data_IF_648917295601
#
_entry.id   IF_648917295601
#
_cell.length_a   1.000
_cell.length_b   1.000
_cell.length_c   1.000
_cell.angle_alpha   90.00
_cell.angle_beta   90.00
_cell.angle_gamma   90.00
#
_symmetry.space_group_name_H-M   'P 1'
#
loop_
_entity.id
_entity.type
_entity.pdbx_description
1 polymer ?
#
# COMPACT_ATOMS: atom_id res chain seq x y z
N UNK A 1 22.41 -51.57 5.68
CA UNK A 1 21.14 -50.80 5.35
C UNK A 1 20.63 -50.62 6.57
N UNK A 2 21.10 -49.08 6.78
CA UNK A 2 20.76 -48.56 7.94
C UNK A 2 19.56 -47.85 8.46
N UNK A 3 18.66 -47.76 9.58
CA UNK A 3 17.91 -46.53 10.50
C UNK A 3 16.71 -45.81 10.08
N UNK A 4 15.60 -46.21 10.24
CA UNK A 4 14.34 -46.01 10.25
C UNK A 4 13.90 -45.13 11.52
N UNK A 5 13.32 -43.89 11.17
CA UNK A 5 12.21 -43.14 12.12
C UNK A 5 12.88 -43.14 13.47
N UNK A 6 13.02 -41.47 13.75
CA UNK A 6 13.01 -40.80 14.85
C UNK A 6 11.89 -40.25 15.12
N UNK A 7 11.27 -40.38 16.43
CA UNK A 7 10.91 -39.72 17.58
C UNK A 7 9.28 -38.72 17.14
N UNK A 8 8.51 -39.12 17.52
CA UNK A 8 7.44 -38.18 17.60
C UNK A 8 7.76 -37.54 19.06
N UNK A 9 7.33 -36.16 19.16
CA UNK A 9 7.62 -35.21 20.80
C UNK A 9 6.57 -35.19 21.37
N UNK A 10 5.27 -36.18 21.94
CA UNK A 10 4.09 -36.12 22.53
C UNK A 10 4.01 -35.31 23.91
N UNK A 11 3.60 -33.52 23.43
CA UNK A 11 3.50 -33.24 24.98
C UNK A 11 2.23 -32.73 25.29
N UNK A 12 2.44 -32.97 26.69
CA UNK A 12 1.68 -33.26 27.93
C UNK A 12 1.08 -32.13 28.42
N UNK A 13 -0.48 -32.10 28.72
CA UNK A 13 -0.84 -31.21 30.51
C UNK A 13 -0.23 -30.26 30.83
N UNK A 14 -1.37 -29.22 30.87
CA UNK A 14 -1.94 -28.67 32.40
C UNK A 14 -2.82 -27.38 32.71
N UNK A 15 -3.62 -26.53 32.51
CA UNK A 15 -4.31 -25.86 33.12
C UNK A 15 -3.85 -25.58 34.33
N UNK A 16 -3.88 -24.17 34.83
CA UNK A 16 -4.00 -23.58 35.53
C UNK A 16 -4.90 -21.90 35.18
N UNK A 17 -5.84 -21.63 36.62
CA UNK A 17 -6.85 -20.50 36.31
C UNK A 17 -6.34 -19.10 36.83
N UNK A 18 -6.73 -18.23 36.41
CA UNK A 18 -6.42 -16.93 37.12
C UNK A 18 -6.92 -15.73 36.27
N UNK A 19 -8.03 -14.80 36.38
CA UNK A 19 -8.20 -13.26 35.73
C UNK A 19 -7.65 -12.54 36.43
N UNK A 20 -7.51 -11.58 36.08
CA UNK A 20 -7.48 -9.98 35.92
C UNK A 20 -8.07 -9.17 35.23
N UNK A 21 -8.90 -7.73 35.22
CA UNK A 21 -9.75 -7.16 34.53
C UNK A 21 -9.73 -6.30 33.51
N UNK A 22 -10.57 -5.58 32.79
CA UNK A 22 -10.20 -5.28 31.55
C UNK A 22 -9.60 -3.99 31.37
N UNK A 23 -9.01 -3.69 29.95
CA UNK A 23 -8.53 -2.75 29.43
C UNK A 23 -8.82 -2.14 27.84
N UNK A 24 -10.31 -1.77 27.83
CA UNK A 24 -10.76 -0.78 26.89
C UNK A 24 -9.66 0.73 26.68
N UNK A 25 -9.10 -0.11 25.38
CA UNK A 25 -8.34 1.13 24.47
C UNK A 25 -9.11 1.36 23.18
N UNK A 26 -10.33 2.07 22.99
CA UNK A 26 -10.77 2.68 21.69
C UNK A 26 -9.12 2.63 21.08
N UNK A 27 -9.14 2.14 19.79
CA UNK A 27 -8.08 2.30 18.92
C UNK A 27 -8.16 3.61 18.43
N UNK A 28 -7.04 4.57 18.78
CA UNK A 28 -7.35 5.57 18.66
C UNK A 28 -7.52 5.77 17.08
N UNK A 29 -8.11 6.29 15.95
CA UNK A 29 -7.88 6.82 15.04
C UNK A 29 -7.06 8.25 14.81
N UNK A 30 -5.98 8.08 15.49
CA UNK A 30 -5.25 8.85 14.88
C UNK A 30 -5.12 9.16 13.52
N UNK A 31 -5.84 9.46 12.42
CA UNK A 31 -5.72 10.44 11.64
C UNK A 31 -4.71 10.88 11.85
N UNK A 32 -3.51 10.59 11.85
CA UNK A 32 -2.75 11.23 11.06
C UNK A 32 -2.58 11.78 10.14
N UNK A 33 -2.76 13.23 10.03
CA UNK A 33 -2.94 13.82 8.67
C UNK A 33 -1.48 14.18 8.58
N UNK A 34 -1.01 13.14 7.72
CA UNK A 34 0.04 12.73 6.92
C UNK A 34 0.52 14.17 6.20
N UNK A 35 1.15 15.14 7.10
CA UNK A 35 1.42 16.64 6.14
C UNK A 35 2.16 16.23 4.87
N UNK A 36 1.49 15.66 3.61
CA UNK A 36 1.87 15.73 2.26
C UNK A 36 3.34 16.96 2.03
N UNK A 37 4.43 16.50 1.81
CA UNK A 37 5.36 17.60 1.80
C UNK A 37 4.89 18.03 0.24
N UNK A 38 5.18 19.34 -0.01
CA UNK A 38 5.03 20.09 -1.60
C UNK A 38 5.41 19.44 -2.49
N UNK A 39 6.66 19.06 -2.50
CA UNK A 39 7.26 18.43 -3.50
C UNK A 39 6.25 16.78 -4.28
N UNK A 40 5.58 15.98 -3.21
CA UNK A 40 5.28 15.04 -3.34
C UNK A 40 3.98 15.12 -4.09
N UNK A 41 2.95 16.48 -3.10
CA UNK A 41 1.04 17.29 -4.08
C UNK A 41 2.22 17.57 -5.47
N UNK A 42 3.45 18.73 -5.20
CA UNK A 42 3.65 18.30 -7.18
C UNK A 42 3.72 17.57 -8.09
N UNK A 43 4.25 16.42 -7.72
CA UNK A 43 4.24 15.13 -8.54
C UNK A 43 3.00 14.91 -8.76
N UNK A 44 2.20 14.75 -7.69
CA UNK A 44 0.48 13.84 -7.65
C UNK A 44 0.12 15.07 -8.78
N UNK A 45 0.06 16.47 -8.82
CA UNK A 45 -0.27 17.36 -9.98
C UNK A 45 0.26 17.14 -11.04
N UNK A 46 0.96 16.62 -11.48
CA UNK A 46 1.40 16.07 -12.70
C UNK A 46 1.20 15.13 -13.48
N UNK A 47 0.94 13.96 -12.38
CA UNK A 47 0.31 12.36 -12.32
C UNK A 47 -1.22 12.95 -12.78
N UNK A 48 -1.67 13.63 -12.09
CA UNK A 48 -2.94 14.09 -12.39
C UNK A 48 -3.50 14.63 -13.79
N UNK A 49 -2.60 15.85 -13.72
CA UNK A 49 -2.67 17.01 -15.23
C UNK A 49 -2.02 15.84 -16.30
N UNK A 50 -1.31 14.72 -16.63
CA UNK A 50 -1.10 13.77 -17.56
C UNK A 50 -2.20 12.91 -17.80
N UNK A 51 -3.33 12.49 -16.84
CA UNK A 51 -4.10 11.58 -17.32
C UNK A 51 -5.48 12.42 -17.51
N UNK A 52 -5.25 14.02 -17.27
CA UNK A 52 -6.75 14.94 -17.99
C UNK A 52 -6.33 15.07 -19.23
N UNK A 53 -4.77 15.55 -19.75
CA UNK A 53 -4.48 15.49 -20.89
C UNK A 53 -4.58 14.00 -21.90
N UNK A 54 -4.41 13.53 -21.12
CA UNK A 54 -4.47 12.01 -22.25
C UNK A 54 -5.26 11.34 -22.22
N UNK A 55 -5.60 10.94 -20.94
CA UNK A 55 -6.43 9.57 -20.78
C UNK A 55 -8.42 9.84 -19.99
N UNK A 56 -8.60 10.70 -20.19
CA UNK A 56 -9.72 11.17 -19.68
C UNK A 56 -11.06 10.39 -20.26
N UNK A 57 -10.75 9.91 -21.47
CA UNK A 57 -12.04 9.10 -21.74
C UNK A 57 -11.79 7.73 -21.69
N UNK A 58 -10.46 6.87 -20.47
CA UNK A 58 -10.22 5.78 -20.09
C UNK A 58 -11.36 5.30 -18.76
N UNK A 59 -11.99 3.74 -20.29
CA UNK A 59 -13.02 3.70 -19.19
C UNK A 59 -12.36 2.94 -18.04
N UNK A 60 -13.00 3.22 -16.54
CA UNK A 60 -12.92 2.43 -15.59
C UNK A 60 -11.92 3.02 -15.02
N UNK A 61 -11.12 4.45 -15.52
CA UNK A 61 -10.76 5.39 -14.57
C UNK A 61 -10.19 5.57 -12.80
N UNK A 62 -9.61 5.43 -12.46
CA UNK A 62 -9.88 4.79 -10.82
C UNK A 62 -10.86 4.00 -10.39
N UNK A 63 -11.63 3.71 -11.24
CA UNK A 63 -12.17 2.71 -10.72
C UNK A 63 -11.72 0.84 -10.80
N UNK A 64 -10.88 0.87 -11.92
CA UNK A 64 -10.30 -0.63 -12.38
C UNK A 64 -8.48 0.16 -11.37
N UNK A 65 -8.33 -1.59 -10.50
CA UNK A 65 -6.88 -1.88 -10.62
C UNK A 65 -5.75 -1.94 -11.99
N UNK A 66 -4.79 -1.09 -11.22
CA UNK A 66 -3.79 -0.78 -12.34
C UNK A 66 -2.47 -1.81 -12.01
N UNK A 67 -1.03 -2.00 -13.00
CA UNK A 67 -0.46 -3.05 -12.41
C UNK A 67 0.37 -2.78 -11.48
N UNK A 68 0.22 -3.87 -10.19
CA UNK A 68 0.81 -3.54 -9.10
C UNK A 68 2.70 -3.26 -8.77
N UNK A 69 2.96 -3.41 -9.98
CA UNK A 69 4.79 -3.11 -10.38
C UNK A 69 4.71 -1.65 -10.55
N UNK A 70 4.05 -1.19 -11.62
CA UNK A 70 3.72 0.16 -12.00
C UNK A 70 3.65 0.90 -10.86
N UNK A 71 2.26 0.89 -9.97
CA UNK A 71 2.04 1.61 -8.69
C UNK A 71 3.00 1.68 -7.95
N UNK A 72 4.21 0.51 -7.47
CA UNK A 72 4.90 0.56 -6.36
C UNK A 72 5.85 1.98 -7.31
N UNK A 73 6.25 1.24 -8.26
CA UNK A 73 7.51 2.50 -9.32
C UNK A 73 6.60 3.81 -8.85
N UNK A 74 5.43 4.06 -9.21
CA UNK A 74 5.48 5.35 -9.14
C UNK A 74 5.11 6.24 -7.64
N UNK A 75 4.78 5.31 -6.71
CA UNK A 75 4.46 5.61 -5.47
C UNK A 75 6.06 5.78 -5.15
N UNK A 76 7.32 5.44 -5.49
CA UNK A 76 8.10 5.53 -5.18
C UNK A 76 8.79 7.05 -5.82
N UNK A 77 8.89 7.56 -7.15
CA UNK A 77 8.83 8.83 -8.02
C UNK A 77 8.44 9.77 -6.83
N UNK A 78 6.55 9.39 -6.52
CA UNK A 78 6.31 10.40 -5.08
C UNK A 78 7.16 10.66 -3.68
N UNK A 79 7.55 9.63 -3.34
CA UNK A 79 8.58 10.04 -2.54
C UNK A 79 9.79 10.87 -2.71
N UNK A 80 10.04 10.88 -4.23
CA UNK A 80 11.79 11.16 -4.47
C UNK A 80 11.56 12.41 -5.12
N UNK A 81 12.05 13.72 -4.16
CA UNK A 81 11.46 14.94 -4.75
C UNK A 81 12.14 15.31 -6.42
N UNK A 82 11.70 15.88 -7.16
CA UNK A 82 12.55 16.63 -8.50
C UNK A 82 12.40 15.76 -9.66
N UNK A 83 12.17 14.16 -9.64
CA UNK A 83 12.14 13.23 -10.49
C UNK A 83 11.28 12.41 -10.75
N UNK A 84 10.26 13.45 -11.53
CA UNK A 84 9.03 12.48 -12.21
C UNK A 84 9.62 11.94 -14.00
N UNK A 85 9.41 10.28 -13.78
CA UNK A 85 10.13 10.15 -15.38
C UNK A 85 8.86 10.14 -16.60
N UNK A 86 8.91 10.12 -17.59
CA UNK A 86 8.20 10.00 -18.69
C UNK A 86 6.58 9.18 -18.50
N UNK A 87 5.95 9.41 -18.15
CA UNK A 87 4.42 8.69 -17.79
C UNK A 87 3.50 7.92 -18.71
N UNK A 88 4.42 8.14 -20.15
CA UNK A 88 3.50 7.50 -21.66
C UNK A 88 3.81 6.04 -21.33
N UNK A 89 5.25 4.88 -20.66
CA UNK A 89 4.94 3.78 -20.60
C UNK A 89 4.16 3.06 -19.46
N UNK A 90 3.61 3.89 -19.03
CA UNK A 90 2.87 3.39 -18.16
C UNK A 90 1.50 3.37 -17.91
N UNK A 91 0.20 2.48 -17.47
CA UNK A 91 -1.11 2.22 -17.85
C UNK A 91 -1.38 3.42 -16.91
N UNK A 92 -2.41 4.15 -17.63
CA UNK A 92 -3.27 5.14 -16.71
C UNK A 92 -4.03 4.89 -15.69
N UNK A 93 -4.46 3.05 -15.68
CA UNK A 93 -5.24 2.93 -14.08
C UNK A 93 -4.17 2.86 -13.48
N UNK A 94 -2.49 2.02 -13.64
CA UNK A 94 -1.59 2.31 -12.61
C UNK A 94 -1.33 3.51 -11.79
N UNK A 95 -1.37 4.75 -13.00
CA UNK A 95 -1.28 6.39 -12.69
C UNK A 95 -2.48 6.55 -11.17
N UNK A 96 -3.41 6.49 -11.90
CA UNK A 96 -4.89 6.76 -10.88
C UNK A 96 -5.24 5.79 -9.61
N UNK A 97 -4.48 4.50 -9.53
CA UNK A 97 -4.25 4.08 -8.33
C UNK A 97 -3.18 4.30 -7.59
N UNK A 98 -2.25 5.05 -8.11
CA UNK A 98 -0.85 5.45 -7.47
C UNK A 98 -1.42 6.76 -6.53
N UNK A 99 -2.01 7.87 -7.49
CA UNK A 99 -2.62 8.98 -6.81
C UNK A 99 -3.41 9.23 -5.78
N UNK A 100 -4.77 7.48 -5.99
CA UNK A 100 -5.31 7.04 -4.85
C UNK A 100 -4.80 6.84 -3.72
N UNK A 101 -3.36 5.95 -3.77
CA UNK A 101 -2.75 5.37 -2.46
C UNK A 101 -2.67 6.40 -1.32
N UNK A 102 -1.85 7.54 -2.07
CA UNK A 102 -1.43 8.68 -1.67
C UNK A 102 -2.50 9.48 -1.08
N UNK A 103 -3.81 9.77 -1.67
CA UNK A 103 -4.58 10.60 -1.00
C UNK A 103 -5.62 9.80 -0.17
N UNK A 104 -5.70 8.76 0.25
CA UNK A 104 -6.17 7.39 1.25
C UNK A 104 -5.00 8.03 2.41
#
# INVERSE_FOLDING_TARGET
MATSALLSPRAAFRKTNSSPPPLTTVASTSSSVTSIPLSMLATLTRLVQFLDENHLEEEGLYGKSGVGLERKEILRFCKIPGNLPDLSPYSPHSIASAVKEVGD
#
